data_IF_438861981547
#
_entry.id   IF_438861981547
#
_cell.length_a   1.000
_cell.length_b   1.000
_cell.length_c   1.000
_cell.angle_alpha   90.00
_cell.angle_beta   90.00
_cell.angle_gamma   90.00
#
_symmetry.space_group_name_H-M   'P 1'
#
loop_
_entity.id
_entity.type
_entity.pdbx_description
1 polymer ?
#
# COMPACT_ATOMS: atom_id res chain seq x y z
N UNK A 1 19.11 -18.86 -3.31
CA UNK A 1 19.95 -18.50 -3.97
C UNK A 1 19.78 -17.52 -3.69
N UNK A 2 21.06 -16.65 -2.36
CA UNK A 2 20.89 -15.88 -2.09
C UNK A 2 20.66 -14.14 -2.39
N UNK A 3 20.19 -13.28 -2.69
CA UNK A 3 20.33 -12.11 -3.23
C UNK A 3 21.38 -11.48 -2.40
N UNK A 4 22.53 -11.00 -2.95
CA UNK A 4 23.17 -10.26 -2.77
C UNK A 4 22.60 -8.66 -1.97
N UNK A 5 23.58 -8.73 -0.69
CA UNK A 5 23.32 -8.01 0.34
C UNK A 5 23.50 -5.96 -0.25
N UNK A 6 22.66 -5.55 -0.35
CA UNK A 6 22.82 -4.25 -0.33
C UNK A 6 24.66 -3.71 -0.16
N UNK A 7 24.81 -3.17 -1.56
CA UNK A 7 26.37 -2.64 -0.91
C UNK A 7 26.60 -1.29 -1.28
N UNK A 8 27.13 -0.51 -0.54
CA UNK A 8 27.59 0.88 -0.58
C UNK A 8 28.00 1.30 -1.91
N UNK A 9 28.60 0.45 -2.35
CA UNK A 9 29.33 1.26 -3.68
C UNK A 9 27.78 0.97 -4.52
N UNK A 10 27.31 0.54 -4.67
CA UNK A 10 25.95 0.07 -5.53
C UNK A 10 24.98 1.49 -5.09
N UNK A 11 24.51 1.85 -3.99
CA UNK A 11 24.05 2.82 -3.50
C UNK A 11 24.93 3.91 -4.36
N UNK A 12 26.32 4.37 -4.07
CA UNK A 12 26.79 5.52 -4.51
C UNK A 12 26.64 5.55 -5.89
N UNK A 13 26.80 4.39 -6.65
CA UNK A 13 26.71 4.83 -8.08
C UNK A 13 25.59 4.92 -8.56
N UNK A 14 23.85 4.75 -7.73
CA UNK A 14 22.96 4.97 -7.71
C UNK A 14 22.71 6.45 -7.49
N UNK A 15 23.22 7.21 -6.43
CA UNK A 15 22.97 8.20 -6.25
C UNK A 15 23.98 9.40 -7.48
N UNK A 16 24.96 8.98 -7.66
CA UNK A 16 26.20 9.21 -8.82
C UNK A 16 25.42 9.52 -10.04
N UNK A 17 24.84 8.73 -10.63
CA UNK A 17 24.08 8.41 -11.55
C UNK A 17 22.63 9.24 -12.33
N UNK A 18 21.85 9.16 -10.86
CA UNK A 18 20.60 10.20 -11.33
C UNK A 18 21.17 11.86 -11.03
N UNK A 19 21.97 12.48 -10.24
CA UNK A 19 22.16 13.59 -10.52
C UNK A 19 23.54 13.90 -11.34
N UNK A 20 23.81 15.10 -12.30
CA UNK A 20 24.99 15.86 -12.43
C UNK A 20 25.84 16.12 -11.59
N UNK A 21 25.18 17.35 -10.59
CA UNK A 21 25.45 18.19 -9.71
C UNK A 21 25.66 17.84 -8.22
N UNK A 22 26.89 18.16 -7.54
CA UNK A 22 27.43 17.95 -6.27
C UNK A 22 26.37 17.60 -4.96
N UNK A 23 25.28 19.04 -5.45
CA UNK A 23 24.95 19.24 -4.27
C UNK A 23 23.11 18.42 -4.37
N UNK A 24 22.86 18.12 -5.29
CA UNK A 24 22.00 17.04 -5.76
C UNK A 24 22.23 16.13 -5.50
N UNK A 25 23.29 15.66 -5.76
CA UNK A 25 23.82 14.00 -5.25
C UNK A 25 23.69 13.94 -3.76
N UNK A 26 23.80 15.18 -3.02
CA UNK A 26 23.94 15.43 -1.58
C UNK A 26 22.74 15.34 -0.87
N UNK A 27 21.89 15.94 -1.71
CA UNK A 27 19.69 15.66 -1.33
C UNK A 27 19.76 14.45 -1.74
N UNK A 28 19.70 13.99 -2.73
CA UNK A 28 19.53 12.40 -3.27
C UNK A 28 19.97 11.33 -2.33
N UNK A 29 21.10 11.46 -2.20
CA UNK A 29 21.89 10.38 -0.77
C UNK A 29 21.02 10.71 0.37
N UNK A 30 20.71 11.76 1.11
CA UNK A 30 19.67 12.07 2.27
C UNK A 30 18.25 10.98 2.15
N UNK A 31 17.68 11.62 0.89
CA UNK A 31 16.64 11.18 0.42
C UNK A 31 16.49 9.68 0.42
N UNK A 32 17.55 8.82 -0.33
CA UNK A 32 17.49 7.60 -0.61
C UNK A 32 18.15 6.84 0.70
N UNK A 33 19.04 7.12 1.94
CA UNK A 33 19.65 7.09 3.36
C UNK A 33 17.54 6.86 3.84
N UNK A 34 16.75 8.05 4.08
CA UNK A 34 15.78 7.70 4.63
C UNK A 34 14.62 6.56 4.20
N UNK A 35 14.68 6.56 2.86
CA UNK A 35 14.38 6.01 2.23
C UNK A 35 14.94 3.85 2.56
N UNK A 36 16.31 4.11 3.16
CA UNK A 36 16.44 2.86 3.60
C UNK A 36 16.12 2.58 5.20
N UNK A 37 16.05 3.62 5.63
CA UNK A 37 15.63 3.38 6.69
C UNK A 37 13.99 2.69 6.93
N UNK A 38 13.16 3.40 6.43
CA UNK A 38 11.99 3.39 6.25
C UNK A 38 11.99 1.82 5.82
N UNK A 39 12.69 1.26 5.09
CA UNK A 39 12.85 0.20 4.51
C UNK A 39 13.07 -1.42 5.62
N UNK A 40 13.91 -0.67 6.41
CA UNK A 40 14.51 -1.25 7.22
C UNK A 40 13.70 -1.80 8.42
N UNK A 41 12.71 -0.36 9.23
CA UNK A 41 11.96 -0.36 10.32
C UNK A 41 10.54 -1.18 9.32
N UNK A 42 10.15 -1.29 8.33
CA UNK A 42 9.00 -2.36 7.50
C UNK A 42 9.95 -3.60 8.12
N UNK A 43 10.83 -3.92 6.96
CA UNK A 43 11.53 -5.30 7.26
C UNK A 43 11.68 -5.63 9.15
N UNK A 44 11.78 -4.82 9.91
CA UNK A 44 11.92 -5.24 11.25
C UNK A 44 10.86 -5.01 11.90
N UNK A 45 9.32 -4.62 11.47
CA UNK A 45 8.04 -4.80 11.71
C UNK A 45 7.14 -5.66 11.04
N UNK A 46 7.84 -6.61 10.07
CA UNK A 46 7.38 -7.44 9.25
C UNK A 46 7.75 -9.02 10.69
N UNK A 47 8.77 -8.69 11.23
CA UNK A 47 9.16 -9.92 11.81
C UNK A 47 8.96 -9.99 13.09
N UNK A 48 8.87 -8.35 13.48
CA UNK A 48 8.12 -8.48 14.98
C UNK A 48 6.60 -9.00 14.90
N UNK A 49 5.87 -8.66 13.67
CA UNK A 49 4.42 -8.74 13.71
C UNK A 49 4.05 -10.76 13.53
N UNK A 50 5.68 -11.17 12.70
CA UNK A 50 5.61 -12.90 12.86
C UNK A 50 5.85 -13.43 14.56
N UNK A 51 6.82 -12.77 14.76
CA UNK A 51 6.98 -13.06 16.20
C UNK A 51 6.01 -12.69 16.92
N UNK A 52 5.27 -11.89 16.90
CA UNK A 52 4.01 -11.91 18.11
C UNK A 52 2.67 -13.55 17.61
N UNK A 53 2.78 -13.40 16.05
CA UNK A 53 1.86 -14.38 16.15
C UNK A 53 2.40 -15.99 16.12
N UNK A 54 3.78 -15.84 16.65
CA UNK A 54 3.89 -17.04 17.00
C UNK A 54 3.95 -17.51 18.44
N UNK A 55 3.50 -16.26 19.25
CA UNK A 55 3.45 -16.04 20.77
C UNK A 55 4.92 -15.79 21.54
N UNK A 56 5.69 -14.60 20.74
CA UNK A 56 6.54 -14.13 21.80
C UNK A 56 6.08 -12.95 22.25
N UNK A 57 6.34 -12.33 23.50
CA UNK A 57 6.05 -11.96 24.37
C UNK A 57 6.79 -10.57 23.75
N UNK A 58 6.19 -9.29 24.19
CA UNK A 58 7.06 -8.05 23.95
C UNK A 58 8.45 -7.83 24.70
N UNK A 59 8.63 -8.85 26.14
CA UNK A 59 10.12 -9.15 26.26
C UNK A 59 10.95 -9.57 25.09
N UNK A 60 11.22 -10.76 25.41
CA UNK A 60 11.84 -11.34 24.28
C UNK A 60 11.87 -10.95 23.12
N UNK A 61 11.13 -9.99 22.17
CA UNK A 61 11.28 -9.24 20.82
C UNK A 61 11.77 -8.02 21.26
N UNK A 62 11.85 -7.17 22.51
CA UNK A 62 12.79 -5.70 22.65
C UNK A 62 14.26 -6.64 23.12
N UNK A 63 14.26 -7.75 23.39
CA UNK A 63 16.11 -8.36 24.10
C UNK A 63 16.49 -8.76 22.63
N UNK A 64 15.32 -9.56 21.39
CA UNK A 64 16.12 -10.05 20.16
C UNK A 64 16.66 -8.77 19.58
N UNK A 65 15.89 -7.36 19.29
CA UNK A 65 16.25 -6.41 18.94
C UNK A 65 17.33 -5.15 19.64
N UNK A 66 17.61 -5.72 20.43
CA UNK A 66 18.35 -4.89 21.55
C UNK A 66 17.82 -3.61 22.32
N UNK A 67 16.50 -3.64 22.56
CA UNK A 67 15.83 -2.35 23.14
C UNK A 67 15.12 -2.63 24.52
N UNK A 68 15.19 -2.14 25.30
CA UNK A 68 13.48 -2.27 26.09
C UNK A 68 12.46 -2.45 25.80
N UNK A 69 11.80 -3.39 26.53
CA UNK A 69 10.25 -3.76 26.50
C UNK A 69 9.67 -2.70 26.13
N UNK A 70 9.56 -1.77 26.84
CA UNK A 70 8.61 -0.33 26.31
C UNK A 70 9.29 0.48 25.10
N UNK A 71 10.77 0.65 24.21
CA UNK A 71 10.94 0.92 23.29
C UNK A 71 10.27 0.07 22.54
N UNK A 72 10.48 -1.48 22.46
CA UNK A 72 9.65 -2.32 21.47
C UNK A 72 8.33 -2.20 21.33
N UNK A 73 7.68 -1.52 22.70
CA UNK A 73 6.22 -1.64 22.63
C UNK A 73 6.09 0.30 21.91
N UNK A 74 6.29 1.12 22.04
CA UNK A 74 6.48 2.41 21.96
C UNK A 74 6.73 2.10 19.86
N UNK A 75 7.53 1.27 19.92
CA UNK A 75 7.90 1.29 18.12
C UNK A 75 6.84 0.84 17.23
N UNK A 76 6.37 -0.37 17.83
CA UNK A 76 5.98 -1.45 17.22
C UNK A 76 4.83 -1.44 17.73
N UNK A 77 3.92 -1.34 18.52
CA UNK A 77 2.64 -1.23 19.06
C UNK A 77 1.73 -0.56 17.94
N UNK A 78 1.27 -0.59 18.03
CA UNK A 78 0.14 0.90 16.81
C UNK A 78 -0.24 1.94 17.82
N UNK A 79 0.28 2.91 18.26
CA UNK A 79 -0.81 3.54 18.87
C UNK A 79 -2.43 4.10 18.37
N UNK A 80 -2.69 3.55 19.74
CA UNK A 80 -4.30 3.58 19.33
C UNK A 80 -4.28 5.05 19.85
N UNK A 81 -4.30 6.13 18.48
CA UNK A 81 -5.05 7.22 18.61
C UNK A 81 -5.85 7.57 19.16
N UNK A 82 -6.32 8.23 20.11
CA UNK A 82 -8.10 8.71 19.89
C UNK A 82 -8.58 9.34 18.58
N UNK A 83 -7.71 9.79 17.84
CA UNK A 83 -8.04 9.57 16.64
C UNK A 83 -7.88 8.94 15.28
N UNK A 84 -8.00 7.24 15.87
CA UNK A 84 -7.96 6.16 15.16
C UNK A 84 -9.02 5.77 13.55
N UNK A 85 -9.80 7.39 13.78
CA UNK A 85 -10.43 7.31 12.44
C UNK A 85 -9.92 7.51 10.87
N UNK A 86 -9.01 7.94 10.63
CA UNK A 86 -7.98 8.62 9.69
C UNK A 86 -6.72 7.68 9.19
N UNK A 87 -6.54 6.73 8.80
CA UNK A 87 -5.21 6.17 8.03
C UNK A 87 -4.33 7.86 7.44
N UNK A 88 -3.33 8.22 7.89
CA UNK A 88 -2.57 9.38 6.96
C UNK A 88 -2.33 8.65 5.49
N UNK A 89 -3.11 10.16 4.83
CA UNK A 89 -2.72 10.08 3.08
C UNK A 89 -1.45 10.56 2.46
N UNK A 90 -0.26 10.55 3.55
CA UNK A 90 0.89 11.96 3.27
C UNK A 90 1.20 10.94 2.40
N UNK A 91 1.66 10.18 2.14
CA UNK A 91 2.06 8.87 0.80
C UNK A 91 1.55 9.32 0.21
N UNK A 92 0.00 9.32 -0.10
CA UNK A 92 -0.74 8.94 -1.26
C UNK A 92 -0.69 9.59 -2.28
N UNK A 93 -1.08 8.82 -3.66
CA UNK A 93 -1.11 10.00 -4.89
C UNK A 93 -2.44 10.84 -4.69
N UNK A 94 -2.68 11.65 -5.24
CA UNK A 94 -3.68 12.41 -5.33
C UNK A 94 -5.26 11.47 -6.19
N UNK A 95 -4.30 10.12 -6.89
CA UNK A 95 -5.66 9.57 -7.38
C UNK A 95 -6.15 8.19 -6.15
N UNK A 96 -5.08 7.99 -5.55
CA UNK A 96 -5.29 7.21 -4.41
C UNK A 96 -5.58 8.50 -3.28
N UNK A 97 -5.91 9.28 -2.79
CA UNK A 97 -6.81 9.58 -2.31
C UNK A 97 -8.11 10.06 -2.68
N UNK A 98 -7.60 10.08 -3.55
CA UNK A 98 -9.54 10.25 -4.17
C UNK A 98 -10.56 9.29 -4.28
N UNK A 99 -9.67 7.76 -4.39
CA UNK A 99 -10.23 6.23 -4.27
C UNK A 99 -10.66 6.62 -2.58
N UNK A 100 -10.02 6.99 -1.83
CA UNK A 100 -10.59 7.25 -0.47
C UNK A 100 -11.85 8.24 -0.38
N UNK A 101 -11.50 9.25 -0.68
CA UNK A 101 -13.30 9.76 -0.84
C UNK A 101 -13.77 9.27 -1.65
N UNK A 102 -13.88 8.52 -2.73
CA UNK A 102 -15.06 7.80 -3.42
C UNK A 102 -15.81 6.69 -2.23
N UNK A 103 -14.67 6.11 -1.73
CA UNK A 103 -15.29 5.14 -0.51
C UNK A 103 -16.17 5.57 0.35
N UNK A 104 -15.88 6.81 0.89
CA UNK A 104 -16.78 7.39 1.99
C UNK A 104 -18.18 7.63 0.76
N UNK A 105 -18.11 8.14 -0.27
CA UNK A 105 -19.48 8.50 -0.83
C UNK A 105 -20.31 6.93 -0.77
N UNK A 106 -19.55 6.01 -1.19
CA UNK A 106 -20.08 4.61 -1.08
C UNK A 106 -20.72 4.50 -0.38
N UNK A 107 -19.67 4.34 0.89
CA UNK A 107 -20.26 3.96 2.20
C UNK A 107 -21.37 5.09 2.98
N UNK A 108 -21.81 6.18 2.50
CA UNK A 108 -22.69 6.60 2.43
C UNK A 108 -24.05 6.57 3.62
N UNK A 109 -24.66 5.31 3.10
CA UNK A 109 -25.37 4.46 3.44
C UNK A 109 -25.26 3.28 4.19
N UNK A 110 -24.51 2.90 4.79
CA UNK A 110 -23.45 1.83 5.58
C UNK A 110 -23.10 2.67 7.02
N UNK A 111 -22.70 1.66 7.91
CA UNK A 111 -22.09 2.33 9.43
C UNK A 111 -20.51 2.76 9.22
N UNK A 112 -20.06 1.31 8.41
CA UNK A 112 -18.68 1.93 8.37
C UNK A 112 -18.05 1.94 7.33
N UNK A 113 -17.23 2.50 6.59
CA UNK A 113 -16.25 2.39 5.20
C UNK A 113 -15.68 1.13 5.71
N UNK A 114 -16.26 0.00 5.01
CA UNK A 114 -15.50 -1.64 4.72
C UNK A 114 -14.78 -1.34 3.37
N UNK A 115 -14.03 -2.36 2.97
CA UNK A 115 -13.16 -2.78 2.30
C UNK A 115 -13.81 -2.70 0.77
N UNK A 116 -15.29 -3.02 0.71
CA UNK A 116 -16.08 -2.95 -0.66
C UNK A 116 -15.98 -1.66 -1.21
N UNK A 117 -16.35 -1.02 -0.23
CA UNK A 117 -16.57 0.52 -0.31
C UNK A 117 -15.30 1.01 -1.25
N UNK A 118 -13.73 0.63 -0.36
CA UNK A 118 -12.77 0.88 -0.75
C UNK A 118 -13.02 0.54 -2.43
N UNK A 119 -12.98 -1.09 -2.50
CA UNK A 119 -12.62 -1.43 -3.72
C UNK A 119 -14.04 -0.48 -4.67
N UNK A 120 -15.13 -0.22 -4.62
CA UNK A 120 -15.79 0.24 -5.06
C UNK A 120 -14.94 1.62 -5.57
N UNK A 121 -14.56 2.56 -4.73
CA UNK A 121 -13.52 3.46 -4.83
C UNK A 121 -12.80 3.82 -6.21
N UNK A 122 -12.05 2.19 -5.91
CA UNK A 122 -10.89 1.99 -6.71
C UNK A 122 -11.36 1.79 -8.27
N UNK A 123 -12.33 1.79 -8.39
CA UNK A 123 -13.21 0.92 -9.87
C UNK A 123 -13.79 2.36 -10.26
N UNK A 124 -13.95 3.47 -9.67
CA UNK A 124 -14.73 4.64 -9.93
C UNK A 124 -13.33 5.66 -10.51
N UNK A 125 -12.13 5.33 -9.67
CA UNK A 125 -10.72 6.03 -10.07
C UNK A 125 -10.66 5.12 -11.53
N UNK A 126 -11.17 5.05 -12.58
CA UNK A 126 -10.97 4.37 -14.05
C UNK A 126 -9.50 4.64 -14.45
N UNK A 127 -9.29 6.14 -14.22
CA UNK A 127 -7.58 6.14 -14.64
C UNK A 127 -6.51 5.79 -13.94
N UNK A 128 -7.05 5.21 -12.71
CA UNK A 128 -5.98 4.58 -11.94
C UNK A 128 -4.92 3.35 -12.36
N UNK A 129 -4.29 2.71 -12.03
CA UNK A 129 -3.51 1.75 -12.36
C UNK A 129 -4.25 0.01 -11.54
N UNK A 130 -4.65 0.55 -10.32
CA UNK A 130 -5.71 -0.54 -10.18
C UNK A 130 -6.91 -0.76 -10.93
N UNK A 131 -7.90 0.19 -11.19
CA UNK A 131 -8.74 0.04 -11.79
C UNK A 131 -8.63 -0.83 -13.44
N UNK A 132 -7.50 -0.23 -13.69
CA UNK A 132 -7.01 -0.96 -15.07
C UNK A 132 -6.51 -2.90 -14.65
N UNK A 133 -6.01 -2.80 -13.41
CA UNK A 133 -5.14 -3.68 -13.30
C UNK A 133 -6.75 -4.94 -13.04
N UNK A 134 -7.73 -4.29 -12.39
CA UNK A 134 -8.48 -5.36 -12.50
C UNK A 134 -9.37 -5.81 -13.52
N UNK A 135 -9.35 -4.61 -14.61
CA UNK A 135 -10.03 -4.76 -15.95
C UNK A 135 -9.35 -5.92 -16.43
N UNK A 136 -7.97 -5.64 -16.52
CA UNK A 136 -6.90 -6.50 -17.29
C UNK A 136 -7.09 -7.96 -16.50
N UNK A 137 -7.75 -8.28 -15.59
CA UNK A 137 -7.52 -9.71 -14.91
C UNK A 137 -8.90 -10.22 -15.00
N UNK A 138 -9.78 -9.57 -14.58
CA UNK A 138 -11.45 -9.78 -14.20
C UNK A 138 -11.58 -10.73 -15.21
N UNK A 139 -12.33 -12.11 -14.89
CA UNK A 139 -13.27 -12.95 -15.90
C UNK A 139 -13.68 -12.41 -17.07
N UNK A 140 -14.54 -11.13 -16.64
CA UNK A 140 -15.44 -10.55 -17.51
C UNK A 140 -15.55 -9.30 -17.40
N UNK A 141 -15.69 -8.54 -18.16
CA UNK A 141 -15.64 -7.09 -18.26
C UNK A 141 -16.64 -6.40 -17.08
N UNK A 142 -16.43 -6.26 -16.39
CA UNK A 142 -17.33 -5.65 -14.95
C UNK A 142 -17.93 -6.17 -14.03
N UNK A 143 -17.78 -7.80 -14.14
CA UNK A 143 -17.99 -8.54 -13.39
C UNK A 143 -17.55 -7.76 -11.58
N UNK A 144 -16.38 -7.74 -11.44
CA UNK A 144 -16.27 -7.50 -10.28
C UNK A 144 -17.20 -6.10 -9.37
N UNK A 145 -17.24 -5.12 -10.48
CA UNK A 145 -18.13 -4.26 -9.81
C UNK A 145 -19.47 -4.94 -9.62
N UNK A 146 -20.00 -5.63 -10.56
CA UNK A 146 -21.76 -6.29 -10.09
C UNK A 146 -21.20 -7.32 -9.34
N UNK A 147 -20.64 -8.05 -8.82
CA UNK A 147 -20.45 -9.23 -7.62
C UNK A 147 -20.67 -8.23 -6.77
N UNK A 148 -19.75 -6.36 -6.33
CA UNK A 148 -19.16 -5.90 -5.06
C UNK A 148 -20.73 -5.36 -4.94
N UNK A 149 -21.36 -4.89 -5.91
CA UNK A 149 -22.82 -4.21 -5.68
C UNK A 149 -23.90 -5.06 -5.09
N UNK A 150 -24.06 -6.83 -5.18
CA UNK A 150 -24.22 -7.47 -4.71
C UNK A 150 -24.34 -7.50 -2.83
N UNK A 151 -23.05 -7.24 -2.34
CA UNK A 151 -22.60 -7.76 -1.69
C UNK A 151 -23.18 -6.19 -0.07
N UNK A 152 -23.13 -5.10 -0.75
CA UNK A 152 -23.09 -3.72 -0.23
C UNK A 152 -24.90 -3.75 0.99
N UNK A 153 -24.88 -3.46 1.62
CA UNK A 153 -25.70 -3.73 2.74
C UNK A 153 -25.84 -1.99 2.52
N UNK A 154 -27.64 -1.85 2.08
CA UNK A 154 -28.03 -0.52 1.56
C UNK A 154 -29.02 -0.55 3.02
N UNK A 155 -29.42 -1.16 4.07
CA UNK A 155 -30.60 -1.07 4.97
C UNK A 155 -30.05 -0.67 6.18
N UNK A 156 -29.20 0.28 6.31
CA UNK A 156 -28.83 0.55 7.64
C UNK A 156 -29.37 2.12 8.01
N UNK A 157 -30.05 2.30 9.32
CA UNK A 157 -31.17 3.15 9.59
C UNK A 157 -30.01 4.25 10.54
N UNK A 158 -29.33 3.58 11.06
CA UNK A 158 -28.57 4.76 11.66
C UNK A 158 -27.11 4.79 11.47
N UNK A 159 -26.59 6.05 10.78
CA UNK A 159 -25.52 6.72 10.61
C UNK A 159 -24.72 7.41 10.98
N UNK A 160 -23.30 7.38 11.69
CA UNK A 160 -22.36 8.35 12.01
C UNK A 160 -21.87 8.94 10.44
N UNK A 161 -21.61 10.32 10.57
CA UNK A 161 -21.28 11.47 9.60
C UNK A 161 -20.35 11.93 10.49
N UNK A 162 -18.94 11.93 9.86
CA UNK A 162 -18.59 10.95 9.10
C UNK A 162 -18.40 9.66 9.88
N UNK A 163 -18.30 8.43 8.96
CA UNK A 163 -18.23 7.32 8.93
C UNK A 163 -16.85 6.60 9.49
N UNK A 164 -16.59 5.97 10.46
CA UNK A 164 -15.81 5.64 10.60
C UNK A 164 -15.06 4.20 9.49
N UNK A 165 -13.42 4.07 9.20
CA UNK A 165 -13.43 2.74 8.84
C UNK A 165 -13.73 1.78 9.72
N UNK A 166 -13.56 0.27 8.64
CA UNK A 166 -14.33 -0.38 9.22
C UNK A 166 -12.76 -1.44 9.89
N UNK A 167 -12.48 -2.13 10.24
CA UNK A 167 -10.87 -3.03 11.08
C UNK A 167 -9.81 -3.57 9.59
N UNK A 168 -10.91 -3.99 8.65
CA UNK A 168 -10.39 -4.42 7.73
C UNK A 168 -10.31 -3.42 6.42
N UNK A 169 -10.94 -2.55 6.70
CA UNK A 169 -10.67 -1.48 5.57
C UNK A 169 -9.20 -0.66 5.98
N UNK A 170 -9.23 -0.30 7.52
CA UNK A 170 -7.82 0.01 7.72
C UNK A 170 -6.94 -0.67 7.51
N UNK A 171 -7.04 -2.02 7.74
CA UNK A 171 -5.81 -2.95 7.57
C UNK A 171 -5.34 -3.17 5.90
N UNK A 172 -6.06 -3.15 5.60
CA UNK A 172 -6.22 -2.67 3.42
C UNK A 172 -5.01 -1.61 3.33
N UNK A 173 -5.47 -0.61 4.09
CA UNK A 173 -4.55 1.00 3.49
C UNK A 173 -3.46 0.87 4.21
N UNK A 174 -3.19 0.32 5.38
CA UNK A 174 -2.15 -0.02 6.13
C UNK A 174 -0.91 -0.68 5.37
N UNK A 175 -1.82 -2.22 4.49
CA UNK A 175 -1.24 -3.05 3.72
C UNK A 175 -0.52 -2.42 2.34
N UNK A 176 -1.61 -1.47 1.71
CA UNK A 176 -1.66 -0.56 0.71
C UNK A 176 0.18 0.02 0.94
N UNK A 177 0.30 0.52 2.15
CA UNK A 177 1.85 1.05 2.26
C UNK A 177 2.43 0.33 2.77
N UNK A 178 2.93 -0.98 2.68
CA UNK A 178 3.57 -1.95 3.26
C UNK A 178 4.03 -2.27 1.40
N UNK A 179 2.97 -2.63 0.31
CA UNK A 179 2.92 -3.52 -0.85
C UNK A 179 3.53 -1.99 -1.81
N UNK A 180 3.41 -0.66 -1.73
CA UNK A 180 4.53 0.18 -2.02
C UNK A 180 5.86 0.76 -1.61
N UNK A 181 6.36 -0.25 -0.47
CA UNK A 181 7.47 -0.22 0.02
C UNK A 181 8.00 -1.45 -0.18
N UNK A 182 7.47 -2.20 -0.57
CA UNK A 182 7.92 -3.91 -0.77
C UNK A 182 8.70 -3.47 -2.46
N UNK A 183 7.55 -3.07 -3.36
CA UNK A 183 8.13 -2.33 -4.53
C UNK A 183 8.91 -1.71 -4.71
N UNK A 184 9.58 -0.81 -3.83
CA UNK A 184 10.48 0.00 -3.72
C UNK A 184 10.04 1.63 -4.19
N UNK A 185 8.42 1.91 -4.02
CA UNK A 185 7.66 3.03 -4.68
C UNK A 185 7.52 3.65 -3.22
N UNK A 186 8.05 5.21 -4.03
CA UNK A 186 7.89 6.64 -2.56
C UNK A 186 6.56 6.94 -2.33
N UNK A 187 5.68 6.31 -3.08
CA UNK A 187 3.96 7.17 -2.74
C UNK A 187 3.22 5.83 -3.57
N UNK A 188 1.84 5.71 -2.33
CA UNK A 188 0.64 4.41 -2.93
C UNK A 188 0.23 5.06 -3.81
N UNK A 189 0.30 4.65 -4.50
CA UNK A 189 -1.05 4.67 -6.03
C UNK A 189 -1.93 3.92 -5.80
N UNK A 190 -2.99 4.20 -6.74
CA UNK A 190 -3.99 3.44 -6.21
C UNK A 190 -3.81 1.62 -6.89
N UNK A 191 -3.19 1.28 -7.46
CA UNK A 191 -2.34 -0.12 -7.85
C UNK A 191 -1.67 -0.88 -6.20
N UNK A 192 -1.16 0.03 -5.50
CA UNK A 192 -1.12 -0.45 -4.18
C UNK A 192 -2.34 -0.49 -2.97
N UNK A 193 -2.86 0.15 -3.32
CA UNK A 193 -4.59 0.79 -2.73
C UNK A 193 -5.34 -1.18 -3.29
N UNK A 194 -5.06 -1.18 -4.33
CA UNK A 194 -5.87 -2.40 -4.81
C UNK A 194 -4.68 -3.99 -4.28
N UNK A 195 -3.64 -3.71 -4.55
CA UNK A 195 -2.55 -4.93 -3.35
C UNK A 195 -3.11 -4.78 -2.21
N UNK A 196 -3.17 -4.17 -1.23
CA UNK A 196 -3.59 -3.92 0.01
C UNK A 196 -4.91 -4.74 0.38
N UNK A 197 -5.81 -4.47 -0.50
CA UNK A 197 -7.28 -4.93 -1.06
C UNK A 197 -7.14 -6.56 -0.89
N UNK A 198 -5.87 -6.64 -1.94
CA UNK A 198 -5.91 -8.27 -1.80
C UNK A 198 -5.15 -8.65 -0.88
N UNK A 199 -4.00 -8.31 0.19
CA UNK A 199 -3.54 -9.09 0.88
C UNK A 199 -4.49 -8.81 2.46
N UNK A 200 -5.72 -8.35 2.56
CA UNK A 200 -6.15 -8.49 3.09
C UNK A 200 -7.45 -9.53 3.38
N UNK A 201 -7.41 -10.92 3.29
CA UNK A 201 -7.85 -11.86 2.93
C UNK A 201 -9.24 -12.44 3.59
N UNK A 202 -9.26 -11.29 4.22
CA UNK A 202 -10.72 -11.60 5.46
C UNK A 202 -11.82 -10.82 5.37
N UNK A 203 -11.39 -9.65 3.98
CA UNK A 203 -12.32 -8.60 3.74
C UNK A 203 -13.42 -8.85 2.40
N UNK A 204 -14.18 -8.31 2.22
CA UNK A 204 -15.45 -8.66 1.31
C UNK A 204 -14.58 -8.32 0.20
N UNK A 205 -13.90 -7.31 0.28
CA UNK A 205 -12.86 -7.22 -1.47
C UNK A 205 -12.16 -8.05 -2.05
N UNK A 206 -11.61 -8.54 -1.32
CA UNK A 206 -10.87 -9.64 -1.07
C UNK A 206 -11.77 -10.60 -1.41
N UNK A 207 -12.97 -10.97 -1.23
CA UNK A 207 -13.53 -12.48 -1.45
C UNK A 207 -14.27 -11.96 -3.11
N UNK A 208 -14.55 -10.95 -2.97
CA UNK A 208 -15.26 -10.36 -4.37
C UNK A 208 -14.02 -10.66 -5.53
N UNK A 209 -12.90 -10.12 -5.50
CA UNK A 209 -11.38 -9.80 -6.17
C UNK A 209 -11.30 -11.47 -6.91
N UNK A 210 -11.14 -12.53 -5.86
CA UNK A 210 -10.74 -13.72 -5.61
C UNK A 210 -12.27 -14.34 -6.54
N UNK A 211 -13.42 -14.59 -6.52
CA UNK A 211 -14.57 -14.99 -7.22
C UNK A 211 -14.63 -14.23 -8.65
N UNK A 212 -14.14 -13.18 -9.23
CA UNK A 212 -13.62 -12.54 -10.14
C UNK A 212 -13.05 -13.18 -10.94
N UNK A 213 -11.56 -13.46 -10.12
CA UNK A 213 -10.28 -14.16 -10.94
C UNK A 213 -8.83 -13.26 -10.78
N UNK A 214 -9.28 -12.37 -10.03
CA UNK A 214 -8.57 -11.32 -9.59
C UNK A 214 -7.92 -11.49 -8.58
N UNK A 215 -6.51 -12.40 -8.65
CA UNK A 215 -5.50 -12.42 -7.58
C UNK A 215 -4.62 -11.81 -7.15
N UNK A 216 -3.95 -11.88 -5.76
CA UNK A 216 -2.56 -10.57 -5.74
C UNK A 216 -1.82 -11.36 -6.07
N UNK A 217 -0.81 -12.67 -6.49
CA UNK A 217 -0.09 -12.85 -7.71
C UNK A 217 -0.23 -12.27 -9.03
N UNK A 218 -1.27 -11.84 -9.37
CA UNK A 218 -1.30 -11.75 -10.74
C UNK A 218 -1.68 -10.81 -10.88
N UNK A 219 -2.30 -9.85 -9.76
CA UNK A 219 -2.53 -8.25 -9.96
C UNK A 219 -0.67 -7.77 -9.50
N UNK A 220 -0.13 -8.22 -9.02
CA UNK A 220 1.26 -7.49 -8.54
C UNK A 220 2.27 -7.78 -9.83
N UNK A 221 1.77 -8.84 -10.51
CA UNK A 221 2.83 -9.69 -12.20
C UNK A 221 2.33 -8.54 -12.99
N UNK A 222 1.30 -7.87 -13.06
CA UNK A 222 0.86 -7.18 -13.83
C UNK A 222 1.10 -5.49 -13.60
N UNK A 223 1.21 -5.00 -12.42
CA UNK A 223 1.36 -3.91 -11.90
C UNK A 223 2.89 -3.51 -12.50
N UNK A 224 3.70 -4.67 -11.92
CA UNK A 224 5.23 -4.56 -11.86
C UNK A 224 5.42 -4.42 -13.63
N UNK A 225 4.79 -5.31 -14.47
CA UNK A 225 4.96 -4.99 -15.92
C UNK A 225 4.46 -3.69 -16.33
N UNK A 226 3.18 -3.22 -16.23
CA UNK A 226 2.94 -2.00 -16.60
C UNK A 226 3.88 -0.99 -16.42
N UNK A 227 4.31 -0.80 -14.88
CA UNK A 227 4.98 0.26 -14.48
C UNK A 227 6.82 0.38 -15.23
N UNK A 228 6.75 -1.01 -15.70
CA UNK A 228 7.90 -1.23 -16.09
C UNK A 228 8.24 -0.78 -17.73
N UNK A 229 7.02 -1.03 -18.58
CA UNK A 229 6.84 -0.90 -19.78
C UNK A 229 6.74 0.82 -19.41
N UNK A 230 5.40 1.69 -18.63
CA UNK A 230 5.54 2.99 -18.45
C UNK A 230 7.04 3.64 -18.40
N UNK A 231 8.17 2.90 -17.48
CA UNK A 231 9.25 3.88 -17.31
C UNK A 231 9.92 3.62 -18.78
N UNK A 232 9.85 2.28 -19.47
CA UNK A 232 10.41 2.37 -20.79
C UNK A 232 10.26 2.64 -21.78
N UNK A 233 8.69 3.32 -21.66
CA UNK A 233 8.41 4.75 -22.98
C UNK A 233 8.54 5.80 -22.58
N UNK A 234 8.92 6.37 -21.67
CA UNK A 234 9.04 7.54 -20.94
C UNK A 234 10.57 8.38 -21.83
N UNK A 235 10.31 9.69 -23.08
CA UNK A 235 11.48 9.76 -23.54
C UNK A 235 12.60 9.87 -22.60
N UNK A 236 13.94 9.20 -22.99
CA UNK A 236 15.16 9.52 -22.75
C UNK A 236 15.31 11.57 -22.27
N UNK A 237 15.66 11.90 -21.20
CA UNK A 237 16.43 13.23 -21.22
C UNK A 237 17.07 13.36 -22.20
N UNK A 238 17.02 14.49 -23.05
CA UNK A 238 17.95 14.80 -23.98
C UNK A 238 19.52 15.19 -23.06
N UNK A 239 20.02 14.59 -23.41
CA UNK A 239 21.61 15.27 -22.90
C UNK A 239 21.82 16.41 -23.24
N UNK A 240 22.33 17.33 -22.20
CA UNK A 240 22.21 18.92 -22.73
C UNK A 240 23.90 18.71 -23.73
N UNK A 241 23.68 19.08 -24.42
CA UNK A 241 24.95 19.47 -25.19
C UNK A 241 25.32 18.55 -26.70
N UNK A 242 24.65 18.04 -27.10
CA UNK A 242 25.22 17.08 -28.86
C UNK A 242 25.06 18.66 -29.35
#
# INVERSE_FOLDING_TARGET
MVTAPVQLTDLIVTVAVERPDVLGRLSAAVELSAQLGELGDHLIGHFVDEARRAGASWTDIGESIGVTKQAAQKRFVPRESPDLGKPSLDRYTERARRVVVLARHHARFSERIGTEHLLLGVLDESGGLGARTIAALEAAEGTTRLALLHELDTTSKQRPDPQPFSAHCKKALELAVREALRLGHRFVGTEHVLLGLLAESEGTAARVLAATGVTHPAAEAHVVAEISAAISRAPRPALPGA
#
